data_IF_005985488911
#
_entry.id   IF_005985488911
#
_cell.length_a   1.000
_cell.length_b   1.000
_cell.length_c   1.000
_cell.angle_alpha   90.00
_cell.angle_beta   90.00
_cell.angle_gamma   90.00
#
_symmetry.space_group_name_H-M   'P 1'
#
loop_
_entity.id
_entity.type
_entity.pdbx_description
1 polymer ?
#
# COMPACT_ATOMS: atom_id res chain seq x y z
N UNK A 1 1.14 -7.01 -0.28
CA UNK A 1 -0.26 -7.77 -0.59
C UNK A 1 -1.06 -6.82 -1.28
N UNK A 2 -1.80 -5.30 -0.05
CA UNK A 2 -2.20 -4.61 -0.51
C UNK A 2 -1.90 -3.95 -2.03
N UNK A 3 -0.74 -3.31 -2.64
CA UNK A 3 -0.48 -2.36 -3.70
C UNK A 3 -0.88 -3.67 -5.48
N UNK A 4 -0.41 -5.00 -4.78
CA UNK A 4 -1.28 -6.28 -5.76
C UNK A 4 -2.78 -6.29 -5.44
N UNK A 5 -3.35 -6.38 -4.58
CA UNK A 5 -5.08 -6.35 -4.38
C UNK A 5 -5.15 -4.80 -5.63
N UNK A 6 -4.98 -4.13 -4.94
CA UNK A 6 -5.27 -2.60 -5.23
C UNK A 6 -5.04 -2.47 -6.81
N UNK A 7 -4.25 -2.86 -7.62
CA UNK A 7 -3.71 -3.41 -8.78
C UNK A 7 -4.62 -3.93 -9.53
N UNK A 8 -5.55 -5.47 -9.10
CA UNK A 8 -6.11 -6.00 -9.46
C UNK A 8 -7.51 -4.99 -9.60
N UNK A 9 -7.73 -4.93 -8.64
CA UNK A 9 -8.85 -3.99 -8.36
C UNK A 9 -9.06 -2.72 -9.37
N UNK A 10 -8.39 -2.23 -9.54
CA UNK A 10 -8.06 -1.19 -10.55
C UNK A 10 -8.09 -1.54 -12.20
N UNK A 11 -7.33 -2.84 -12.34
CA UNK A 11 -7.24 -3.45 -13.63
C UNK A 11 -9.03 -3.88 -14.19
N UNK A 12 -9.61 -4.65 -13.01
CA UNK A 12 -10.84 -5.11 -13.24
C UNK A 12 -11.56 -3.73 -13.34
N UNK A 13 -12.07 -2.57 -12.84
CA UNK A 13 -12.54 -1.83 -12.96
C UNK A 13 -12.50 -1.32 -14.53
N UNK A 14 -11.36 -1.15 -14.84
CA UNK A 14 -11.26 -0.23 -16.03
C UNK A 14 -11.38 -1.35 -17.16
N UNK A 15 -11.26 -2.52 -16.81
CA UNK A 15 -11.88 -3.62 -18.10
C UNK A 15 -13.38 -3.38 -18.69
N UNK A 16 -13.94 -3.17 -17.31
CA UNK A 16 -15.73 -2.93 -17.43
C UNK A 16 -15.68 -1.42 -17.58
N UNK A 17 -15.02 -0.53 -17.73
CA UNK A 17 -15.10 0.80 -18.04
C UNK A 17 -14.85 0.88 -19.58
N UNK A 18 -14.30 -0.27 -19.98
CA UNK A 18 -13.91 -0.35 -21.72
C UNK A 18 -15.17 -1.11 -22.39
N UNK A 19 -15.90 -1.65 -20.96
CA UNK A 19 -16.84 -2.92 -22.10
C UNK A 19 -16.82 -4.32 -22.07
N UNK A 20 -15.12 -4.39 -21.06
CA UNK A 20 -15.29 -6.10 -21.43
C UNK A 20 -15.72 -6.71 -20.10
N UNK A 21 -15.71 -7.91 -20.73
CA UNK A 21 -16.80 -8.78 -19.69
C UNK A 21 -15.64 -9.34 -18.33
N UNK A 22 -15.46 -9.71 -17.35
CA UNK A 22 -15.50 -10.12 -16.17
C UNK A 22 -16.02 -11.57 -16.18
N UNK A 23 -14.90 -12.82 -16.56
CA UNK A 23 -15.25 -13.99 -16.32
C UNK A 23 -14.31 -14.94 -14.66
N UNK A 24 -14.90 -15.64 -14.13
CA UNK A 24 -13.90 -15.77 -12.78
C UNK A 24 -12.46 -16.54 -13.27
N UNK A 25 -12.47 -17.67 -14.43
CA UNK A 25 -11.25 -17.71 -14.64
C UNK A 25 -10.41 -17.05 -14.97
N UNK A 26 -10.66 -15.43 -15.54
CA UNK A 26 -9.71 -14.40 -16.44
C UNK A 26 -9.22 -13.74 -14.69
N UNK A 27 -10.27 -13.70 -13.57
CA UNK A 27 -9.96 -12.94 -12.37
C UNK A 27 -9.10 -13.70 -11.78
N UNK A 28 -8.68 -15.28 -11.74
CA UNK A 28 -8.24 -16.15 -11.03
C UNK A 28 -6.64 -16.07 -11.55
N UNK A 29 -7.11 -16.29 -12.62
CA UNK A 29 -5.52 -16.42 -13.79
C UNK A 29 -4.84 -14.72 -13.21
N UNK A 30 -5.59 -13.44 -13.53
CA UNK A 30 -4.72 -12.36 -13.27
C UNK A 30 -4.51 -12.22 -11.87
N UNK A 31 -5.31 -12.67 -11.18
CA UNK A 31 -4.80 -12.18 -9.84
C UNK A 31 -3.84 -13.05 -9.36
N UNK A 32 -3.51 -14.77 -10.11
CA UNK A 32 -2.30 -15.66 -9.40
C UNK A 32 -0.97 -14.65 -10.20
N UNK A 33 -1.50 -14.30 -11.49
CA UNK A 33 -0.37 -13.24 -11.98
C UNK A 33 0.61 -12.36 -11.46
N UNK A 34 -0.60 -11.65 -10.57
CA UNK A 34 -0.03 -10.17 -9.92
C UNK A 34 0.70 -10.99 -8.46
N UNK A 35 0.47 -11.65 -8.15
CA UNK A 35 0.77 -12.63 -7.02
C UNK A 35 2.48 -12.44 -7.66
N UNK A 36 2.51 -13.70 -8.70
CA UNK A 36 3.54 -14.01 -8.97
C UNK A 36 4.82 -13.17 -9.53
N UNK A 37 4.20 -11.76 -10.32
CA UNK A 37 4.91 -10.34 -10.22
C UNK A 37 5.77 -10.13 -8.67
N UNK A 38 4.37 -10.06 -7.55
CA UNK A 38 4.95 -9.54 -6.69
C UNK A 38 5.81 -10.56 -5.71
N UNK A 39 5.99 -11.38 -5.58
CA UNK A 39 6.64 -12.19 -5.16
C UNK A 39 8.27 -12.76 -5.81
N UNK A 40 8.19 -13.28 -7.01
CA UNK A 40 9.23 -13.33 -8.04
C UNK A 40 9.25 -14.43 -8.34
N UNK A 41 10.78 -15.45 -8.45
CA UNK A 41 10.46 -16.55 -8.65
C UNK A 41 11.12 -17.26 -7.52
N UNK A 42 11.13 -16.66 -6.06
CA UNK A 42 11.55 -17.37 -4.73
C UNK A 42 10.56 -18.12 -4.31
N UNK A 43 9.33 -17.84 -4.61
CA UNK A 43 8.21 -18.45 -3.80
C UNK A 43 7.23 -19.15 -4.56
N UNK A 44 7.00 -20.50 -4.46
CA UNK A 44 6.04 -21.40 -5.10
C UNK A 44 4.84 -20.75 -5.21
N UNK A 45 4.52 -21.02 -6.22
CA UNK A 45 2.18 -20.37 -6.12
C UNK A 45 1.61 -21.28 -6.96
N UNK A 46 0.73 -21.87 -5.80
CA UNK A 46 -0.59 -22.67 -6.10
C UNK A 46 -1.81 -21.50 -6.57
N UNK A 47 -1.25 -21.47 -8.03
CA UNK A 47 -2.24 -20.56 -8.94
C UNK A 47 -3.78 -20.46 -8.73
N UNK A 48 -4.06 -21.53 -8.61
CA UNK A 48 -5.99 -21.47 -8.02
C UNK A 48 -6.25 -20.39 -6.84
N UNK A 49 -5.28 -21.09 -5.94
CA UNK A 49 -5.97 -21.32 -4.57
C UNK A 49 -5.32 -19.57 -4.20
N UNK A 50 -4.26 -19.19 -4.90
CA UNK A 50 -3.61 -17.54 -4.46
C UNK A 50 -4.52 -16.52 -5.50
N UNK A 51 -5.02 -17.13 -6.78
CA UNK A 51 -6.14 -16.34 -7.82
C UNK A 51 -7.55 -16.51 -6.84
N UNK A 52 -7.94 -17.08 -6.25
CA UNK A 52 -9.28 -16.96 -5.68
C UNK A 52 -9.06 -15.81 -4.70
N UNK A 53 -8.25 -15.25 -4.25
CA UNK A 53 -8.14 -14.65 -3.36
C UNK A 53 -8.98 -13.35 -3.24
N UNK A 54 -8.93 -12.85 -4.85
CA UNK A 54 -10.28 -11.91 -5.30
C UNK A 54 -11.87 -12.55 -4.64
N UNK A 55 -12.07 -13.57 -4.58
CA UNK A 55 -13.57 -13.84 -4.29
C UNK A 55 -13.49 -13.90 -2.35
N UNK A 56 -12.74 -13.67 -1.64
CA UNK A 56 -12.29 -14.29 -0.50
C UNK A 56 -12.37 -13.04 -0.03
N UNK A 57 -11.42 -11.92 -0.10
CA UNK A 57 -10.77 -10.71 0.53
C UNK A 57 -11.72 -9.63 0.82
N UNK A 58 -12.24 -9.83 2.01
CA UNK A 58 -13.57 -8.74 1.80
C UNK A 58 -13.30 -7.30 1.48
N UNK A 59 -12.36 -6.86 1.65
CA UNK A 59 -11.75 -5.52 1.26
C UNK A 59 -12.31 -5.44 -0.49
N UNK A 60 -11.97 -5.78 -1.20
CA UNK A 60 -12.08 -5.67 -2.31
C UNK A 60 -13.94 -5.83 -2.90
N UNK A 61 -14.61 -5.85 -1.95
CA UNK A 61 -15.86 -5.63 -2.15
C UNK A 61 -16.36 -4.38 -1.37
N UNK A 62 -14.87 -3.55 -1.39
CA UNK A 62 -15.58 -1.91 -0.63
C UNK A 62 -14.45 -1.10 -1.92
N UNK A 63 -15.26 -0.60 -2.64
CA UNK A 63 -14.86 0.54 -3.86
C UNK A 63 -13.47 1.30 -3.89
N UNK A 64 -12.56 0.81 -4.46
CA UNK A 64 -11.46 1.65 -4.01
C UNK A 64 -10.58 1.49 -2.05
N UNK A 65 -11.11 0.33 -1.40
CA UNK A 65 -10.56 0.67 -0.19
C UNK A 65 -9.21 0.14 -0.12
N UNK A 66 -8.91 -0.80 -1.30
CA UNK A 66 -7.55 -1.54 -0.76
C UNK A 66 -5.96 -0.79 -0.64
N UNK A 67 -6.24 0.27 -1.59
CA UNK A 67 -5.32 1.15 -1.83
C UNK A 67 -4.50 2.08 -0.53
N UNK A 68 -5.19 2.56 0.02
CA UNK A 68 -5.57 3.12 1.25
C UNK A 68 -4.66 2.86 2.34
N UNK A 69 -4.00 0.98 2.47
CA UNK A 69 -3.44 0.36 3.07
C UNK A 69 -1.40 0.97 2.94
N UNK A 70 -1.47 0.86 0.88
CA UNK A 70 -0.25 1.25 0.60
C UNK A 70 -0.20 3.20 1.34
N UNK A 71 -0.95 3.75 1.02
CA UNK A 71 -0.72 5.28 1.84
C UNK A 71 -0.86 5.41 2.90
N UNK A 72 -1.58 4.55 3.82
CA UNK A 72 -1.34 4.60 5.17
C UNK A 72 0.13 4.28 5.45
N UNK A 73 0.16 3.01 5.17
CA UNK A 73 1.84 2.59 5.35
C UNK A 73 2.96 3.38 5.20
N UNK A 74 2.43 4.48 4.31
CA UNK A 74 3.63 5.02 3.40
C UNK A 74 4.03 6.41 4.33
N UNK A 75 2.45 7.29 4.44
CA UNK A 75 2.23 8.18 5.60
C UNK A 75 2.65 7.86 7.13
N UNK A 76 2.71 6.63 7.49
CA UNK A 76 3.23 6.60 9.12
C UNK A 76 4.70 6.40 8.84
N UNK A 77 5.21 6.04 7.68
CA UNK A 77 6.98 5.97 7.96
C UNK A 77 7.22 7.11 7.87
N UNK A 78 6.94 7.69 7.07
CA UNK A 78 7.49 9.28 6.93
C UNK A 78 7.07 9.66 8.05
N UNK A 79 5.92 9.88 8.72
CA UNK A 79 5.37 10.86 10.15
C UNK A 79 6.80 10.20 11.17
N UNK A 80 7.00 9.00 11.53
CA UNK A 80 8.32 8.19 12.08
C UNK A 80 9.43 8.90 12.42
N UNK A 81 9.87 8.31 10.50
CA UNK A 81 10.89 8.63 10.49
C UNK A 81 11.39 10.02 10.71
N UNK A 82 10.63 11.18 10.66
CA UNK A 82 10.59 12.95 10.73
C UNK A 82 10.93 12.86 12.43
N UNK A 83 10.00 12.23 13.37
CA UNK A 83 10.32 12.08 14.74
C UNK A 83 11.61 12.18 15.36
N UNK A 84 11.95 10.63 15.05
CA UNK A 84 13.04 9.45 15.49
C UNK A 84 14.48 10.36 14.48
N UNK A 85 14.22 11.04 13.62
CA UNK A 85 15.42 11.89 13.12
C UNK A 85 15.50 13.27 13.88
N UNK A 86 14.72 13.78 14.88
CA UNK A 86 14.98 14.84 15.95
C UNK A 86 14.61 16.35 14.62
N UNK A 87 13.44 15.69 13.42
CA UNK A 87 13.12 17.12 13.40
C UNK A 87 12.35 18.22 13.72
N UNK A 88 13.35 19.28 14.14
CA UNK A 88 12.14 19.96 15.07
C UNK A 88 10.87 20.34 14.73
N UNK A 89 9.97 20.42 15.75
CA UNK A 89 8.73 20.24 15.80
C UNK A 89 7.77 19.32 14.96
N UNK A 90 8.41 18.48 14.95
CA UNK A 90 7.91 17.20 14.50
C UNK A 90 6.97 16.13 15.00
N UNK A 91 7.32 16.28 16.31
CA UNK A 91 6.17 15.76 17.38
C UNK A 91 5.11 16.30 17.49
N UNK A 92 5.28 17.86 17.87
CA UNK A 92 4.40 18.60 18.21
C UNK A 92 3.49 18.54 16.89
N UNK A 93 3.74 18.67 15.57
CA UNK A 93 3.02 18.80 14.32
C UNK A 93 2.40 17.30 14.49
N UNK A 94 2.62 15.91 15.09
CA UNK A 94 2.10 14.70 15.21
C UNK A 94 0.89 15.30 15.84
N UNK A 95 1.15 15.55 16.71
CA UNK A 95 0.09 15.60 18.02
C UNK A 95 -0.84 16.27 17.61
N UNK A 96 -0.74 17.80 17.12
CA UNK A 96 -1.62 18.90 16.39
C UNK A 96 -2.14 17.77 15.13
N UNK A 97 -1.80 17.02 14.04
CA UNK A 97 -2.45 15.71 13.63
C UNK A 97 -3.19 14.90 14.11
N UNK A 98 -3.21 14.51 15.30
CA UNK A 98 -4.08 13.61 15.98
C UNK A 98 -5.38 14.42 16.61
N UNK A 99 -4.71 15.36 17.40
CA UNK A 99 -5.98 16.50 17.89
C UNK A 99 -7.11 16.64 16.73
N UNK A 100 -6.48 16.95 15.16
CA UNK A 100 -7.62 17.33 14.38
C UNK A 100 -8.84 16.63 13.84
N UNK A 101 -8.46 15.18 14.52
CA UNK A 101 -9.09 14.46 14.40
C UNK A 101 -9.97 14.30 12.52
N UNK A 102 -11.20 14.03 12.49
CA UNK A 102 -12.04 14.57 11.57
C UNK A 102 -12.62 15.23 11.00
N UNK A 103 -11.93 16.57 11.24
CA UNK A 103 -11.88 17.97 11.27
C UNK A 103 -11.98 18.27 9.95
N UNK A 104 -10.82 17.62 9.25
CA UNK A 104 -10.00 18.09 7.62
C UNK A 104 -10.24 17.26 6.93
N UNK A 105 -9.95 16.88 5.79
CA UNK A 105 -9.53 16.11 4.79
C UNK A 105 -8.54 15.38 5.14
N UNK A 106 -8.35 14.13 4.76
CA UNK A 106 -7.19 13.11 5.03
C UNK A 106 -5.51 13.66 4.33
N UNK A 107 -5.94 14.27 3.34
CA UNK A 107 -4.45 14.81 2.49
C UNK A 107 -4.17 16.04 3.62
N UNK A 108 -5.20 16.73 3.79
CA UNK A 108 -4.79 18.30 4.97
C UNK A 108 -4.04 18.09 5.93
N UNK A 109 -4.88 17.05 6.29
CA UNK A 109 -4.77 16.50 8.07
C UNK A 109 -3.11 16.12 8.33
N UNK A 110 -2.86 15.19 6.90
CA UNK A 110 -1.19 14.83 6.95
C UNK A 110 -0.54 16.01 6.73
N UNK A 111 -0.70 16.74 6.28
CA UNK A 111 -0.06 17.87 5.81
C UNK A 111 0.34 18.89 7.36
N UNK A 112 -0.68 18.90 7.90
CA UNK A 112 -0.62 19.17 9.55
C UNK A 112 0.42 18.85 9.73
N UNK A 113 0.94 17.46 9.89
CA UNK A 113 2.40 16.56 10.35
C UNK A 113 3.61 16.87 9.29
N UNK A 114 3.08 17.56 8.33
CA UNK A 114 4.20 17.99 7.45
C UNK A 114 4.63 16.56 6.35
N UNK A 115 3.79 15.76 5.94
CA UNK A 115 3.85 14.77 4.97
C UNK A 115 2.52 15.07 3.46
N UNK A 116 3.15 15.60 2.21
CA UNK A 116 2.46 15.91 1.42
C UNK A 116 2.06 14.30 0.36
N UNK A 117 1.13 13.58 0.76
CA UNK A 117 0.79 12.32 0.22
C UNK A 117 0.02 12.69 -1.37
N UNK A 118 0.54 14.08 -1.60
CA UNK A 118 0.19 14.49 -3.47
C UNK A 118 1.31 14.28 -4.13
N UNK A 119 2.63 13.96 -3.67
CA UNK A 119 4.46 13.79 -3.93
C UNK A 119 4.28 12.34 -4.40
N UNK A 120 5.38 11.69 -4.56
CA UNK A 120 6.18 10.34 -4.37
C UNK A 120 7.11 10.33 -3.05
N UNK A 121 7.35 11.65 -2.66
CA UNK A 121 8.11 11.43 -1.81
C UNK A 121 7.80 10.54 -0.41
N UNK A 122 6.70 10.47 0.04
CA UNK A 122 6.21 9.36 1.53
C UNK A 122 6.48 7.80 1.02
N UNK A 123 5.79 7.71 -0.24
CA UNK A 123 6.46 6.30 -0.81
C UNK A 123 7.80 5.79 -0.82
N UNK A 124 8.84 6.71 -1.74
CA UNK A 124 10.26 6.39 -2.03
C UNK A 124 10.42 6.48 -0.74
N UNK A 125 10.30 7.29 0.30
CA UNK A 125 10.96 7.12 1.92
C UNK A 125 10.61 5.49 2.47
N UNK A 126 8.81 5.46 2.65
CA UNK A 126 8.89 3.97 2.72
C UNK A 126 9.22 2.64 2.34
N UNK A 127 10.03 2.71 1.07
CA UNK A 127 10.87 1.76 0.36
C UNK A 127 12.11 1.89 0.52
N UNK A 128 12.53 2.78 1.06
CA UNK A 128 13.86 3.24 1.17
C UNK A 128 14.31 2.35 3.32
N UNK A 129 13.10 2.10 3.80
CA UNK A 129 13.07 1.90 5.01
C UNK A 129 12.71 0.61 4.91
N UNK A 130 12.17 -0.02 3.59
CA UNK A 130 12.12 -1.41 3.62
C UNK A 130 13.64 -1.81 2.82
N UNK A 131 14.18 -1.74 2.08
CA UNK A 131 15.65 -1.87 1.69
C UNK A 131 16.19 -2.18 2.78
N UNK A 132 16.77 -1.00 3.90
CA UNK A 132 17.67 -0.92 4.97
C UNK A 132 17.35 -1.86 5.83
N UNK A 133 15.77 -2.43 6.39
CA UNK A 133 15.47 -3.41 6.80
C UNK A 133 16.22 -4.93 6.45
N UNK A 134 15.99 -4.86 4.53
CA UNK A 134 16.46 -5.60 4.34
C UNK A 134 17.67 -6.12 4.46
N UNK A 135 18.62 -4.90 4.29
CA UNK A 135 20.26 -4.86 4.33
C UNK A 135 20.54 -5.75 5.95
N UNK A 136 19.88 -4.84 6.93
CA UNK A 136 20.34 -5.62 8.25
C UNK A 136 19.67 -7.12 8.52
N UNK A 137 18.85 -7.06 7.79
CA UNK A 137 18.71 -8.74 8.40
C UNK A 137 19.48 -9.55 7.13
N UNK A 138 19.89 -9.30 5.98
CA UNK A 138 21.28 -9.99 5.19
C UNK A 138 21.89 -10.03 6.32
N UNK A 139 22.80 -9.13 6.79
CA UNK A 139 23.73 -8.76 7.73
C UNK A 139 24.01 -9.50 9.30
N UNK A 140 22.24 -10.01 9.40
CA UNK A 140 22.31 -10.80 10.87
C UNK A 140 22.47 -11.95 10.67
N UNK A 141 22.13 -12.61 9.27
CA UNK A 141 21.83 -14.25 8.97
C UNK A 141 22.71 -14.87 7.69
N UNK A 142 24.01 -14.09 7.20
CA UNK A 142 24.48 -14.50 6.68
C UNK A 142 25.75 -14.46 7.44
#
# INVERSE_FOLDING_TARGET
IMPTLARFELEMHERVERGEGLAADLMIERMADLFAESYGGEMSIDRPRVGITWATFSHLYSDYYVYQYATGISAANALSQRILAGTPGAAEAYVRFLSAGSSLYPLDALKLAGVDMATTQPVEAAFAVLAGLVDRLEALVG
#
